data_IF_241664237307
#
_entry.id   IF_241664237307
#
_cell.length_a   1.000
_cell.length_b   1.000
_cell.length_c   1.000
_cell.angle_alpha   90.00
_cell.angle_beta   90.00
_cell.angle_gamma   90.00
#
_symmetry.space_group_name_H-M   'P 1'
#
loop_
_entity.id
_entity.type
_entity.pdbx_description
1 polymer ?
#
# COMPACT_ATOMS: atom_id res chain seq x y z
N UNK A 1 51.90 -0.94 11.11
CA UNK A 1 53.57 -0.92 10.50
C UNK A 1 53.42 -2.65 9.85
N UNK A 2 52.50 -2.21 8.78
CA UNK A 2 53.03 -3.67 7.14
C UNK A 2 51.84 -3.60 6.70
N UNK A 3 51.87 -2.99 6.23
CA UNK A 3 50.86 -2.56 4.31
C UNK A 3 51.39 -4.45 3.93
N UNK A 4 50.11 -5.13 3.11
CA UNK A 4 50.47 -6.02 2.18
C UNK A 4 49.88 -5.55 0.55
N UNK A 5 51.18 -5.37 0.40
CA UNK A 5 51.23 -4.80 -1.50
C UNK A 5 50.96 -6.18 -1.98
N UNK A 6 49.84 -5.70 -3.10
CA UNK A 6 49.86 -6.29 -4.79
C UNK A 6 50.10 -7.85 -4.94
N UNK A 7 49.35 -7.90 -6.06
CA UNK A 7 50.14 -8.71 -7.63
C UNK A 7 48.38 -8.41 -8.00
N UNK A 8 48.20 -7.73 -9.69
CA UNK A 8 48.86 -8.07 -10.25
C UNK A 8 48.29 -8.80 -11.64
N UNK A 9 47.24 -8.39 -11.97
CA UNK A 9 47.00 -9.52 -13.35
C UNK A 9 46.13 -9.38 -14.16
N UNK A 10 45.66 -8.30 -14.85
CA UNK A 10 44.52 -8.06 -16.09
C UNK A 10 44.88 -7.79 -17.20
N UNK A 11 45.67 -8.12 -17.89
CA UNK A 11 46.05 -7.74 -19.94
C UNK A 11 45.53 -8.71 -20.28
N UNK A 12 44.26 -8.46 -20.86
CA UNK A 12 44.53 -8.66 -22.37
C UNK A 12 43.19 -7.63 -23.41
N UNK A 13 43.61 -7.29 -24.53
CA UNK A 13 42.30 -6.24 -24.99
C UNK A 13 41.74 -7.24 -26.40
N UNK A 14 40.75 -6.87 -27.15
CA UNK A 14 40.04 -6.81 -28.68
C UNK A 14 38.59 -7.71 -28.39
N UNK A 15 38.03 -6.73 -28.54
CA UNK A 15 37.16 -6.55 -29.94
C UNK A 15 36.89 -7.34 -30.48
N UNK A 16 35.31 -8.02 -30.63
CA UNK A 16 34.53 -8.14 -31.93
C UNK A 16 33.05 -7.37 -31.51
N UNK A 17 33.00 -6.47 -32.46
CA UNK A 17 32.22 -5.68 -33.00
C UNK A 17 31.18 -6.90 -33.64
N UNK A 18 29.89 -6.35 -33.41
CA UNK A 18 28.79 -7.01 -34.51
C UNK A 18 27.05 -6.48 -34.21
N UNK A 19 27.74 -5.43 -35.30
CA UNK A 19 26.10 -4.80 -35.17
C UNK A 19 24.94 -5.80 -35.59
N UNK A 20 23.34 -5.80 -34.99
CA UNK A 20 22.58 -6.66 -35.31
C UNK A 20 21.36 -5.37 -35.19
N UNK A 21 20.70 -5.02 -36.13
CA UNK A 21 19.34 -4.49 -36.29
C UNK A 21 18.52 -3.92 -35.70
N UNK A 22 18.30 -2.53 -35.61
CA UNK A 22 17.36 -1.71 -35.17
C UNK A 22 15.78 -2.58 -35.78
N UNK A 23 14.75 -3.07 -34.90
CA UNK A 23 13.42 -2.54 -35.50
C UNK A 23 12.51 -2.31 -34.37
N UNK A 24 12.06 -1.68 -34.65
CA UNK A 24 11.05 -0.43 -34.07
C UNK A 24 9.61 -1.40 -33.37
N UNK A 25 8.84 -0.89 -32.20
CA UNK A 25 8.00 -1.50 -31.90
C UNK A 25 6.76 -0.93 -32.69
N UNK A 26 5.74 -2.09 -33.83
CA UNK A 26 4.93 -1.77 -33.99
C UNK A 26 3.49 -1.90 -32.89
N UNK A 27 3.00 -0.44 -32.96
CA UNK A 27 2.25 -0.09 -32.02
C UNK A 27 1.14 -0.97 -32.51
N UNK A 28 0.59 -2.00 -31.83
CA UNK A 28 -1.07 -2.64 -32.11
C UNK A 28 -2.28 -1.50 -31.26
N UNK A 29 -2.28 -0.76 -31.92
CA UNK A 29 -3.75 -0.34 -31.58
C UNK A 29 -4.63 -1.01 -30.46
N UNK A 30 -4.74 -1.38 -29.84
CA UNK A 30 -6.64 -1.89 -28.86
C UNK A 30 -7.68 -0.76 -29.17
N UNK A 31 -8.79 -1.80 -29.13
CA UNK A 31 -9.55 -0.94 -29.20
C UNK A 31 -9.91 0.13 -27.87
N UNK A 32 -9.83 1.26 -27.33
CA UNK A 32 -10.14 2.07 -26.53
C UNK A 32 -11.69 2.14 -26.43
N UNK A 33 -11.99 0.88 -25.20
CA UNK A 33 -13.37 0.74 -24.32
C UNK A 33 -13.16 2.35 -23.50
N UNK A 34 -13.86 3.47 -24.09
CA UNK A 34 -14.29 4.44 -22.99
C UNK A 34 -14.68 4.06 -21.98
N UNK A 35 -14.13 3.69 -20.88
CA UNK A 35 -15.41 3.74 -20.05
C UNK A 35 -16.67 5.14 -20.22
N UNK A 36 -17.85 4.82 -20.35
CA UNK A 36 -19.04 5.83 -19.87
C UNK A 36 -18.83 6.17 -18.93
N UNK A 37 -18.32 7.87 -18.74
CA UNK A 37 -18.52 8.81 -17.52
C UNK A 37 -20.13 8.30 -16.94
N UNK A 38 -20.44 7.10 -16.46
CA UNK A 38 -21.37 7.30 -15.37
C UNK A 38 -21.21 8.30 -14.45
N UNK A 39 -22.12 9.15 -14.36
CA UNK A 39 -22.48 10.25 -13.04
C UNK A 39 -21.68 9.65 -11.67
N UNK A 40 -20.98 10.21 -11.16
CA UNK A 40 -20.41 9.79 -9.77
C UNK A 40 -22.30 10.06 -8.82
N UNK A 41 -22.74 8.73 -8.77
CA UNK A 41 -23.74 8.02 -7.55
C UNK A 41 -22.20 8.01 -6.73
N UNK A 42 -22.33 8.40 -5.67
CA UNK A 42 -21.72 8.97 -4.59
C UNK A 42 -22.11 7.30 -4.18
N UNK A 43 -20.66 6.07 -3.98
CA UNK A 43 -21.36 4.94 -3.91
C UNK A 43 -21.33 5.19 -2.68
N UNK A 44 -21.63 4.52 -1.40
CA UNK A 44 -21.77 4.35 -0.07
C UNK A 44 -20.74 2.96 0.33
N UNK A 45 -19.55 3.80 0.83
CA UNK A 45 -18.29 2.62 1.44
C UNK A 45 -19.14 1.90 2.12
N UNK A 46 -18.70 0.36 1.91
CA UNK A 46 -19.62 -0.38 2.31
C UNK A 46 -18.29 -1.08 3.76
N UNK A 47 -18.75 -1.64 4.71
CA UNK A 47 -17.69 -2.52 5.75
C UNK A 47 -16.53 -2.91 4.90
N UNK A 48 -17.31 -4.41 4.23
CA UNK A 48 -15.96 -4.65 3.69
C UNK A 48 -15.11 -4.06 3.35
N UNK A 49 -15.09 -3.15 1.92
CA UNK A 49 -14.22 -2.07 1.59
C UNK A 49 -13.19 -1.55 2.92
N UNK A 50 -14.08 -1.06 3.59
CA UNK A 50 -13.01 -0.09 4.98
C UNK A 50 -12.44 -1.21 5.86
N UNK A 51 -12.98 -2.49 6.07
CA UNK A 51 -12.48 -3.93 6.42
C UNK A 51 -10.89 -4.38 6.12
N UNK A 52 -10.82 -4.42 4.76
CA UNK A 52 -9.80 -4.98 3.71
C UNK A 52 -8.66 -4.23 4.08
N UNK A 53 -8.79 -2.48 4.02
CA UNK A 53 -7.84 -1.67 4.17
C UNK A 53 -7.19 -1.59 6.06
N UNK A 54 -8.60 -1.78 6.64
CA UNK A 54 -7.89 -2.19 8.27
C UNK A 54 -6.52 -3.31 8.60
N UNK A 55 -7.75 -4.25 7.47
CA UNK A 55 -6.25 -5.91 7.68
C UNK A 55 -5.40 -6.29 7.41
N UNK A 56 -4.90 -4.96 5.81
CA UNK A 56 -4.21 -4.56 5.10
C UNK A 56 -2.83 -3.61 5.62
N UNK A 57 -3.46 -2.37 6.50
CA UNK A 57 -2.71 -1.87 6.94
C UNK A 57 -2.42 -1.73 8.73
N UNK A 58 -3.33 -2.44 9.75
CA UNK A 58 -3.20 -2.30 10.48
C UNK A 58 -3.01 -3.35 11.53
N UNK A 59 -3.62 -4.49 10.74
CA UNK A 59 -3.58 -6.04 11.31
C UNK A 59 -1.64 -6.04 12.07
N UNK A 60 -0.57 -6.21 11.38
CA UNK A 60 0.25 -6.30 11.47
C UNK A 60 0.88 -5.53 12.96
N UNK A 61 0.23 -4.93 13.56
CA UNK A 61 0.06 -4.48 15.12
C UNK A 61 -1.00 -4.34 16.09
N UNK A 62 -1.92 -4.55 15.36
CA UNK A 62 -3.27 -4.65 16.11
C UNK A 62 -4.53 -6.06 15.50
N UNK A 63 -3.62 -7.01 15.49
CA UNK A 63 -4.61 -8.04 15.84
C UNK A 63 -3.63 -9.54 16.40
N UNK A 64 -4.50 -10.38 16.85
CA UNK A 64 -4.40 -11.09 17.76
C UNK A 64 -3.18 -11.89 16.61
N UNK A 65 -3.32 -12.07 15.42
CA UNK A 65 -2.14 -13.18 14.85
C UNK A 65 -0.97 -12.46 13.89
N UNK A 66 -1.00 -11.02 14.61
CA UNK A 66 0.39 -10.16 13.89
C UNK A 66 1.58 -10.78 14.57
N UNK A 67 1.68 -11.87 15.17
CA UNK A 67 3.04 -12.28 16.30
C UNK A 67 3.03 -11.56 17.11
N UNK A 68 2.86 -10.10 17.19
CA UNK A 68 3.10 -8.85 18.11
C UNK A 68 2.37 -9.14 18.76
N UNK A 69 1.65 -9.38 20.09
CA UNK A 69 0.71 -8.65 21.23
C UNK A 69 0.14 -7.09 20.71
N UNK A 70 -0.94 -6.89 20.55
CA UNK A 70 -1.62 -5.14 20.48
C UNK A 70 -0.95 -4.66 21.63
N UNK A 71 0.19 -3.27 21.20
CA UNK A 71 0.90 -2.67 22.25
C UNK A 71 -0.22 -1.66 22.43
N UNK A 72 -0.64 -1.54 23.62
CA UNK A 72 -1.66 -0.68 23.94
C UNK A 72 -3.21 -1.23 23.82
N UNK A 73 -2.92 -2.31 23.80
CA UNK A 73 -4.48 -3.09 24.14
C UNK A 73 -5.64 -2.67 23.32
N UNK A 74 -5.25 -2.37 21.70
CA UNK A 74 -5.79 -2.21 20.43
C UNK A 74 -6.03 -3.28 19.68
N UNK A 75 -6.92 -4.46 20.26
CA UNK A 75 -7.07 -5.34 18.78
C UNK A 75 -8.46 -4.30 17.89
N UNK A 76 -8.11 -5.12 16.82
CA UNK A 76 -8.59 -5.02 15.53
C UNK A 76 -9.25 -6.27 14.75
N UNK A 77 -9.54 -7.07 15.80
CA UNK A 77 -9.80 -8.55 14.74
C UNK A 77 -11.32 -8.83 14.61
N UNK A 78 -11.91 -8.22 15.17
CA UNK A 78 -13.38 -8.21 14.83
C UNK A 78 -14.27 -6.85 14.00
N UNK A 79 -15.35 -7.06 13.22
CA UNK A 79 -16.15 -6.00 12.92
C UNK A 79 -16.23 -4.88 14.14
N UNK A 80 -17.12 -5.52 15.29
CA UNK A 80 -17.58 -4.71 16.71
C UNK A 80 -16.03 -4.18 17.34
N UNK A 81 -14.84 -4.90 17.24
CA UNK A 81 -13.96 -4.15 18.12
C UNK A 81 -13.76 -2.81 16.37
N UNK A 82 -13.48 -3.66 15.64
CA UNK A 82 -12.92 -2.05 14.46
C UNK A 82 -14.02 -1.20 14.67
N UNK A 83 -15.32 -1.20 14.97
CA UNK A 83 -16.45 -0.38 14.90
C UNK A 83 -16.53 0.73 16.15
N UNK A 84 -16.41 0.17 17.48
CA UNK A 84 -15.96 0.56 18.39
C UNK A 84 -14.31 1.36 18.59
N UNK A 85 -13.47 1.32 17.47
CA UNK A 85 -12.09 2.11 17.20
C UNK A 85 -12.62 2.81 16.49
N UNK A 86 -13.34 2.93 15.77
CA UNK A 86 -13.88 4.50 14.55
C UNK A 86 -13.67 5.41 15.06
N UNK A 87 -13.48 6.27 16.03
CA UNK A 87 -12.81 7.78 16.14
C UNK A 87 -11.43 7.45 16.67
N UNK A 88 -11.10 6.18 16.65
CA UNK A 88 -9.60 6.45 16.80
C UNK A 88 -8.72 6.36 15.71
N UNK A 89 -9.55 5.79 14.96
CA UNK A 89 -9.07 5.20 13.59
C UNK A 89 -9.10 6.48 12.38
N UNK A 90 -10.29 7.37 12.73
CA UNK A 90 -10.30 8.78 12.29
C UNK A 90 -9.20 9.87 12.71
N UNK A 91 -9.06 9.61 14.07
CA UNK A 91 -7.98 10.58 14.78
C UNK A 91 -6.86 10.15 14.49
N UNK A 92 -6.35 9.08 14.05
CA UNK A 92 -5.03 8.67 13.54
C UNK A 92 -4.44 7.87 12.39
N UNK A 93 -5.44 7.48 12.13
CA UNK A 93 -5.16 7.23 10.66
C UNK A 93 -5.83 8.25 9.35
N UNK A 94 -6.64 8.77 9.67
CA UNK A 94 -7.56 9.85 8.83
C UNK A 94 -7.20 11.40 9.31
N UNK A 95 -7.10 11.91 10.24
CA UNK A 95 -6.87 13.03 10.63
C UNK A 95 -5.40 13.33 10.42
N UNK A 96 -4.65 12.78 11.63
CA UNK A 96 -3.01 13.02 12.02
C UNK A 96 -2.44 12.22 11.04
N UNK A 97 -2.76 11.03 10.95
CA UNK A 97 -2.01 10.21 9.90
C UNK A 97 -0.53 9.54 10.59
N UNK A 98 -0.95 9.75 11.90
CA UNK A 98 0.36 9.11 12.82
C UNK A 98 0.33 7.57 12.65
N UNK A 99 -0.55 6.82 11.93
CA UNK A 99 -0.81 5.75 11.72
C UNK A 99 -1.04 4.76 10.54
N UNK A 100 -0.48 4.30 9.47
CA UNK A 100 0.77 3.20 10.28
C UNK A 100 1.73 4.44 10.96
N UNK A 101 3.13 3.58 11.75
CA UNK A 101 3.80 4.26 12.03
C UNK A 101 4.96 4.59 11.52
N UNK A 102 5.00 5.83 10.67
CA UNK A 102 6.04 6.64 9.34
C UNK A 102 5.20 5.35 8.12
N UNK A 103 4.36 5.37 8.20
CA UNK A 103 3.83 5.05 7.25
C UNK A 103 4.11 3.58 6.69
N UNK A 104 4.48 2.37 7.59
CA UNK A 104 5.38 1.58 7.37
C UNK A 104 4.61 0.49 6.57
N UNK A 105 3.06 0.51 6.36
CA UNK A 105 2.24 -0.18 5.68
C UNK A 105 1.81 0.62 3.63
N UNK A 106 2.58 1.09 4.19
CA UNK A 106 2.44 2.25 2.52
C UNK A 106 0.74 2.39 2.46
N UNK A 107 0.73 3.16 3.19
CA UNK A 107 -1.22 3.39 3.01
C UNK A 107 -1.39 5.44 2.45
N UNK A 108 -2.02 4.94 1.49
CA UNK A 108 -2.25 5.70 0.61
C UNK A 108 -3.56 7.13 0.59
N UNK A 109 -3.32 7.76 0.09
CA UNK A 109 -4.14 8.62 0.77
C UNK A 109 -5.68 8.54 -0.13
N UNK A 110 -5.35 7.96 -0.87
CA UNK A 110 -7.26 7.21 -1.17
C UNK A 110 -7.87 6.58 -0.14
N UNK A 111 -6.61 5.32 0.30
CA UNK A 111 -7.61 4.36 1.23
C UNK A 111 -7.51 5.58 2.31
N UNK A 112 -6.92 6.39 3.00
CA UNK A 112 -7.47 7.07 4.36
C UNK A 112 -8.76 7.61 3.78
N UNK A 113 -8.89 8.01 2.67
CA UNK A 113 -10.30 9.03 2.24
C UNK A 113 -11.58 7.64 2.38
N UNK A 114 -11.19 6.76 1.94
CA UNK A 114 -12.18 5.60 1.54
C UNK A 114 -12.77 5.65 3.52
N UNK A 115 -11.74 5.45 4.41
CA UNK A 115 -12.01 5.04 5.79
C UNK A 115 -13.03 6.07 6.19
N UNK A 116 -12.08 7.66 6.15
CA UNK A 116 -12.79 8.74 6.09
C UNK A 116 -14.92 8.76 6.05
N UNK A 117 -14.50 8.54 4.84
CA UNK A 117 -16.10 8.63 4.29
C UNK A 117 -16.68 7.33 4.88
N UNK A 118 -16.32 6.32 4.87
CA UNK A 118 -17.12 5.19 5.63
C UNK A 118 -17.27 5.84 7.20
N UNK A 119 -16.68 6.31 7.61
CA UNK A 119 -16.54 6.53 9.24
C UNK A 119 -17.27 7.68 9.25
N UNK A 120 -17.68 8.74 8.17
CA UNK A 120 -18.48 10.01 8.28
C UNK A 120 -20.26 9.26 7.93
N UNK A 121 -19.88 8.14 7.09
CA UNK A 121 -21.24 7.48 7.03
C UNK A 121 -21.76 6.84 8.28
N UNK A 122 -21.40 6.67 8.96
CA UNK A 122 -21.65 6.28 10.72
C UNK A 122 -21.28 4.94 10.70
N UNK A 123 -20.41 4.78 9.97
CA UNK A 123 -18.77 3.46 10.13
C UNK A 123 -19.87 2.26 10.15
N UNK A 124 -21.54 2.06 9.32
CA UNK A 124 -21.81 0.89 9.27
C UNK A 124 -21.16 -0.42 8.99
N UNK A 125 -21.85 -1.25 9.50
CA UNK A 125 -21.52 -2.93 9.40
C UNK A 125 -21.60 -3.68 8.31
N UNK A 126 -22.65 -3.03 7.97
CA UNK A 126 -23.19 -3.78 6.56
C UNK A 126 -22.70 -3.70 5.22
#
# INVERSE_FOLDING_TARGET
MKTWLLSLGCLSLLLFAACNNATAPTSTASPSASPASGSPTTEKVSFSVANQIIQQRCSMCHSAAGGQSPRAGVAMDTPEQIKARTERIRARAVSTQSMPQGNATQMTEAERKTLGDWIAQGASLE
#
